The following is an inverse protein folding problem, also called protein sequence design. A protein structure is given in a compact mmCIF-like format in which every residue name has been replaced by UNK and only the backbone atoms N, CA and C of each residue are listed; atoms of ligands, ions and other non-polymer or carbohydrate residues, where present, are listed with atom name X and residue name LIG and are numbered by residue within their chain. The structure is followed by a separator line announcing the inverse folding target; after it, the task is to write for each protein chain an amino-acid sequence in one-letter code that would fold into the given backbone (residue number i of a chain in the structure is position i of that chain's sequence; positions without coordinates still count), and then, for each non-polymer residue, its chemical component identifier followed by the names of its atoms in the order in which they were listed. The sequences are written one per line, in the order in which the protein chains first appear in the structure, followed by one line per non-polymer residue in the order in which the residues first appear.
data_IF_457823731522
#
_entry.id   IF_457823731522
#
_cell.length_a   1.000
_cell.length_b   1.000
_cell.length_c   1.000
_cell.angle_alpha   90.00
_cell.angle_beta   90.00
_cell.angle_gamma   90.00
#
_symmetry.space_group_name_H-M   'P 1'
#
loop_
_entity.id
_entity.type
_entity.pdbx_description
1 polymer ?
#
# COMPACT_ATOMS: atom_id res chain seq x y z
N UNK A 1 27.90 14.97 -13.36
CA UNK A 1 26.85 15.14 -12.78
C UNK A 1 25.51 14.70 -13.14
N UNK A 2 25.08 13.57 -13.08
CA UNK A 2 24.08 12.88 -13.06
C UNK A 2 22.77 12.24 -11.76
N UNK A 3 24.06 12.37 -10.75
CA UNK A 3 23.06 11.97 -9.24
C UNK A 3 22.12 12.48 -8.74
N UNK A 4 21.89 13.66 -9.22
CA UNK A 4 20.68 14.64 -8.77
C UNK A 4 19.48 14.84 -8.86
N UNK A 5 19.38 14.23 -10.29
CA UNK A 5 18.11 13.50 -11.19
C UNK A 5 17.13 12.59 -10.38
N UNK A 6 17.99 11.47 -9.92
CA UNK A 6 17.53 10.15 -9.37
C UNK A 6 17.09 10.26 -8.24
N UNK A 7 17.95 11.00 -7.13
CA UNK A 7 17.50 11.60 -5.88
C UNK A 7 16.00 11.94 -5.72
N UNK A 8 15.73 13.09 -6.83
CA UNK A 8 14.42 13.65 -6.58
C UNK A 8 13.09 12.46 -7.28
N UNK A 9 13.32 11.48 -7.95
CA UNK A 9 12.57 10.76 -8.16
C UNK A 9 12.44 9.48 -7.25
N UNK A 10 13.36 9.27 -6.32
CA UNK A 10 13.18 8.33 -5.00
C UNK A 10 12.67 9.64 -3.71
N UNK A 11 13.14 10.49 -3.83
CA UNK A 11 12.15 11.08 -2.23
C UNK A 11 11.14 11.71 -3.13
N UNK A 12 10.43 11.32 -4.35
CA UNK A 12 9.49 11.89 -4.99
C UNK A 12 8.45 10.33 -4.52
N UNK A 13 9.00 9.58 -5.05
CA UNK A 13 8.09 7.85 -4.95
C UNK A 13 8.19 7.68 -2.95
N UNK A 14 9.10 7.58 -2.10
CA UNK A 14 9.36 7.34 -1.26
C UNK A 14 7.80 7.72 -0.34
N UNK A 15 7.42 9.08 -0.33
CA UNK A 15 5.58 8.94 0.78
C UNK A 15 4.79 7.93 -0.19
N UNK A 16 4.65 7.85 -1.14
CA UNK A 16 3.77 6.65 -1.61
C UNK A 16 4.14 4.71 -1.48
N UNK A 17 5.35 5.09 -1.70
CA UNK A 17 5.73 3.28 -0.71
C UNK A 17 5.50 3.44 0.53
N UNK A 18 5.47 4.68 1.37
CA UNK A 18 5.18 4.51 2.90
C UNK A 18 3.77 4.37 3.40
N UNK A 19 2.88 5.10 1.71
CA UNK A 19 1.63 5.05 2.10
C UNK A 19 0.87 3.71 1.73
N UNK A 20 1.56 3.15 0.63
CA UNK A 20 1.21 1.87 0.49
C UNK A 20 1.65 0.89 0.84
N UNK A 21 3.02 1.07 1.81
CA UNK A 21 2.96 -0.04 3.02
C UNK A 21 2.25 -0.39 4.15
N UNK A 22 2.13 1.31 4.37
CA UNK A 22 0.76 1.41 5.63
C UNK A 22 -0.16 0.76 5.55
N UNK A 23 -1.13 0.74 4.17
CA UNK A 23 -2.37 0.12 3.78
C UNK A 23 -2.13 -1.65 4.02
N UNK A 24 -0.90 -1.58 2.99
CA UNK A 24 -0.29 -3.47 2.97
C UNK A 24 -0.29 -3.73 4.58
N UNK A 25 -0.16 -3.40 5.05
CA UNK A 25 -0.01 -3.71 6.79
C UNK A 25 -1.29 -3.81 7.63
N UNK A 26 -1.54 -2.52 7.47
CA UNK A 26 -3.07 -2.67 7.74
C UNK A 26 -4.59 -3.75 7.60
N UNK A 27 -3.49 -3.82 6.27
CA UNK A 27 -4.65 -5.29 5.19
C UNK A 27 -4.24 -6.46 6.12
N UNK A 28 -2.59 -6.92 6.34
CA UNK A 28 -1.87 -7.93 6.66
C UNK A 28 -2.98 -7.84 7.87
N UNK A 29 -2.62 -7.07 9.03
CA UNK A 29 -2.86 -7.60 10.74
C UNK A 29 -4.36 -7.34 10.65
N UNK A 30 -4.96 -6.31 10.07
CA UNK A 30 -6.40 -6.07 10.02
C UNK A 30 -7.23 -7.48 9.48
N UNK A 31 -7.07 -8.39 8.93
CA UNK A 31 -7.55 -9.39 8.02
C UNK A 31 -6.91 -10.52 9.10
N UNK A 32 -5.66 -10.71 9.41
CA UNK A 32 -5.58 -11.55 10.77
C UNK A 32 -5.77 -11.57 11.53
N UNK A 33 -6.26 -10.53 12.25
CA UNK A 33 -7.04 -10.33 13.96
C UNK A 33 -8.41 -10.54 13.41
N UNK A 34 -8.94 -9.94 12.20
CA UNK A 34 -10.59 -11.08 11.93
C UNK A 34 -11.02 -12.03 11.68
N UNK A 35 -10.11 -12.81 11.20
CA UNK A 35 -10.07 -14.26 11.06
C UNK A 35 -10.23 -14.82 11.75
N UNK A 36 -8.89 -14.35 13.07
CA UNK A 36 -8.60 -15.36 14.13
C UNK A 36 -9.70 -14.78 15.34
N UNK A 37 -10.45 -13.95 15.15
CA UNK A 37 -11.58 -13.83 15.87
C UNK A 37 -12.64 -14.84 15.63
N UNK A 38 -12.60 -15.11 14.03
CA UNK A 38 -14.01 -15.69 13.40
C UNK A 38 -13.47 -17.07 14.08
N UNK A 39 -12.42 -17.81 13.73
CA UNK A 39 -11.98 -18.86 13.39
C UNK A 39 -10.85 -19.78 13.54
N UNK A 40 -10.07 -18.71 14.44
CA UNK A 40 -8.84 -19.11 15.26
C UNK A 40 -7.27 -19.02 14.13
N UNK A 41 -6.26 -19.57 14.24
CA UNK A 41 -5.15 -18.39 13.48
C UNK A 41 -5.24 -19.07 11.91
N UNK A 42 -5.65 -20.09 11.59
CA UNK A 42 -5.85 -21.01 10.37
C UNK A 42 -6.57 -20.09 9.30
N UNK A 43 -7.60 -19.65 9.97
CA UNK A 43 -9.12 -18.46 9.06
C UNK A 43 -8.43 -17.19 9.51
N UNK A 44 -7.28 -16.66 10.63
CA UNK A 44 -6.48 -15.18 10.35
C UNK A 44 -5.89 -15.30 8.88
N UNK A 45 -4.80 -16.31 8.80
CA UNK A 45 -4.07 -16.24 7.87
C UNK A 45 -4.81 -16.04 6.36
N UNK A 46 -5.95 -16.76 6.18
CA UNK A 46 -7.06 -17.20 4.97
C UNK A 46 -7.00 -15.36 4.65
N UNK A 47 -7.67 -15.24 5.59
CA UNK A 47 -8.49 -13.49 5.82
C UNK A 47 -6.98 -12.29 5.43
N UNK A 48 -5.96 -13.05 6.13
CA UNK A 48 -5.02 -11.90 5.75
C UNK A 48 -4.45 -11.34 4.61
N UNK A 49 -4.70 -12.88 3.80
CA UNK A 49 -3.92 -12.79 2.31
C UNK A 49 -5.04 -11.70 1.66
N UNK A 50 -6.49 -12.07 1.48
CA UNK A 50 -6.96 -11.02 0.58
C UNK A 50 -6.82 -9.92 1.12
N UNK A 51 -7.17 -9.50 2.40
CA UNK A 51 -7.45 -8.22 2.38
C UNK A 51 -6.37 -7.12 2.52
N UNK A 52 -4.73 -7.96 2.51
CA UNK A 52 -3.75 -7.46 2.50
C UNK A 52 -3.44 -7.15 0.84
N UNK A 53 -4.08 -7.95 -0.08
CA UNK A 53 -3.74 -7.70 -1.38
C UNK A 53 -4.88 -6.17 -1.81
N UNK A 54 -6.16 -6.20 -1.42
CA UNK A 54 -7.20 -5.57 -1.38
C UNK A 54 -6.68 -3.77 -0.73
N UNK A 55 -5.93 -3.67 0.66
CA UNK A 55 -5.14 -2.33 0.86
C UNK A 55 -3.53 -2.42 -0.14
N UNK A 56 -3.30 -2.82 0.06
CA UNK A 56 -1.92 -3.06 -1.80
C UNK A 56 -2.76 -1.89 -2.51
N UNK A 57 -3.98 -2.80 -3.22
CA UNK A 57 -4.43 -2.19 -4.53
C UNK A 57 -5.29 -0.57 -4.42
N UNK A 58 -5.90 -1.03 -3.16
CA UNK A 58 -6.63 0.34 -3.23
C UNK A 58 -5.53 1.49 -2.86
N UNK A 59 -4.19 1.53 -2.09
CA UNK A 59 -3.15 2.51 -1.78
C UNK A 59 -2.30 2.70 -3.43
N UNK A 60 -2.09 1.79 -4.02
CA UNK A 60 -1.79 1.83 -5.30
C UNK A 60 -2.88 2.89 -6.29
N UNK A 61 -4.04 2.76 -6.19
CA UNK A 61 -4.46 2.76 -7.04
C UNK A 61 -5.20 4.69 -6.86
N UNK A 62 -4.72 4.79 -5.50
CA UNK A 62 -5.39 6.10 -4.94
C UNK A 62 -3.21 6.67 -5.04
N UNK A 63 -2.58 6.16 -4.70
CA UNK A 63 -1.44 6.70 -5.28
C UNK A 63 -1.11 7.08 -6.42
N UNK A 64 -1.78 6.38 -7.55
CA UNK A 64 -1.80 6.66 -9.00
C UNK A 64 -2.55 7.76 -9.66
N UNK A 65 -3.51 7.87 -8.87
CA UNK A 65 -4.56 9.40 -9.14
C UNK A 65 -4.28 10.31 -8.80
N UNK A 66 -3.35 10.43 -7.52
CA UNK A 66 -2.88 11.65 -6.83
C UNK A 66 -1.63 11.77 -8.06
N UNK A 67 -0.85 10.98 -8.34
CA UNK A 67 0.25 11.08 -9.28
C UNK A 67 -0.33 12.01 -10.51
N UNK A 68 -1.07 11.00 -10.82
CA UNK A 68 -2.07 11.35 -12.56
C UNK A 68 -2.92 12.79 -12.55
N UNK A 69 -3.70 13.19 -11.16
CA UNK A 69 -3.98 14.66 -11.46
C UNK A 69 -2.79 15.54 -11.11
N UNK A 70 -1.73 15.52 -10.67
CA UNK A 70 -0.32 16.16 -10.54
C UNK A 70 -0.02 16.27 -11.86
N UNK A 71 0.16 15.52 -12.48
CA UNK A 71 0.95 15.16 -14.11
C UNK A 71 -0.08 15.57 -14.97
N UNK A 72 -1.44 15.62 -14.66
CA UNK A 72 -2.73 16.28 -15.38
C UNK A 72 -2.74 18.19 -15.43
N UNK A 73 -2.44 18.40 -14.42
CA UNK A 73 -2.46 19.76 -14.11
C UNK A 73 -1.15 20.89 -14.72
N UNK A 74 -0.36 19.83 -14.99
CA UNK A 74 0.94 20.83 -15.69
C UNK A 74 0.76 20.34 -17.49
#
# INVERSE_FOLDING_TARGET
MKEGLKGNVIFHALPYAIFISGFTILGLFGGFVLGNMLGGSTVGFVFSIPLTFLGFFLALFIAYRIVKEKFSIC
#
